data_IF_277741753487
#
_entry.id   IF_277741753487
#
_cell.length_a   1.000
_cell.length_b   1.000
_cell.length_c   1.000
_cell.angle_alpha   90.00
_cell.angle_beta   90.00
_cell.angle_gamma   90.00
#
_symmetry.space_group_name_H-M   'P 1'
#
loop_
_entity.id
_entity.type
_entity.pdbx_description
1 polymer ?
#
# COMPACT_ATOMS: atom_id res chain seq x y z
N UNK A 1 -6.72 27.31 16.32
CA UNK A 1 -7.55 26.24 16.35
C UNK A 1 -6.54 25.11 15.27
N UNK A 2 -5.78 24.47 15.64
CA UNK A 2 -4.87 23.76 14.50
C UNK A 2 -4.82 22.02 14.87
N UNK A 3 -5.78 21.41 14.50
CA UNK A 3 -6.52 19.66 14.45
C UNK A 3 -5.35 19.05 13.53
N UNK A 4 -4.54 19.90 13.14
CA UNK A 4 -3.27 19.13 11.99
C UNK A 4 -2.27 17.99 12.53
N UNK A 5 -2.88 17.25 13.76
CA UNK A 5 -2.39 16.28 13.94
C UNK A 5 -3.17 15.31 14.62
N UNK A 6 -4.22 14.65 13.75
CA UNK A 6 -4.49 13.65 13.67
C UNK A 6 -3.94 12.98 12.48
N UNK A 7 -2.87 11.87 12.96
CA UNK A 7 -1.93 11.04 12.38
C UNK A 7 -2.63 10.13 12.23
N UNK A 8 -3.19 10.05 10.49
CA UNK A 8 -3.59 8.69 10.16
C UNK A 8 -2.66 7.76 10.25
N UNK A 9 -2.50 6.74 10.84
CA UNK A 9 -1.68 5.79 11.12
C UNK A 9 -1.33 4.77 9.73
N UNK A 10 -2.79 4.83 8.77
CA UNK A 10 -2.62 4.40 7.69
C UNK A 10 -2.05 4.94 6.54
N UNK A 11 -1.87 6.58 6.64
CA UNK A 11 -1.66 7.41 5.44
C UNK A 11 -0.03 6.54 5.16
N UNK A 12 0.79 6.29 5.81
CA UNK A 12 1.94 5.55 5.68
C UNK A 12 2.16 4.52 4.56
N UNK A 13 1.54 3.69 5.13
CA UNK A 13 0.93 2.26 4.55
C UNK A 13 0.32 2.86 2.86
N UNK A 14 -1.03 3.69 3.10
CA UNK A 14 -1.27 4.08 1.68
C UNK A 14 -0.29 4.45 0.44
N UNK A 15 0.67 5.22 1.28
CA UNK A 15 1.89 5.40 0.34
C UNK A 15 2.70 4.21 -0.24
N UNK A 16 2.93 3.34 0.41
CA UNK A 16 4.09 2.19 0.70
C UNK A 16 3.40 0.94 -0.74
N UNK A 17 1.99 1.15 -0.32
CA UNK A 17 1.02 0.42 -1.00
C UNK A 17 1.08 1.14 -2.64
N UNK A 18 1.09 2.36 -2.72
CA UNK A 18 0.77 3.02 -4.29
C UNK A 18 2.41 2.75 -5.01
N UNK A 19 3.44 3.13 -4.52
CA UNK A 19 4.62 2.55 -4.30
C UNK A 19 4.78 1.05 -5.28
N UNK A 20 4.64 0.39 -4.14
CA UNK A 20 4.24 -1.06 -4.86
C UNK A 20 3.75 -1.49 -5.89
N UNK A 21 2.09 -0.89 -6.61
CA UNK A 21 1.65 -1.10 -7.53
C UNK A 21 2.30 -0.67 -8.19
N UNK A 22 2.80 0.95 -8.17
CA UNK A 22 4.07 1.43 -9.66
C UNK A 22 5.03 0.38 -10.17
N UNK A 23 5.37 0.13 -8.73
CA UNK A 23 6.75 -0.99 -9.14
C UNK A 23 6.07 -2.44 -9.82
N UNK A 24 4.97 -2.94 -9.61
CA UNK A 24 4.04 -3.87 -9.97
C UNK A 24 3.45 -3.57 -11.53
N UNK A 25 2.82 -2.49 -11.33
CA UNK A 25 3.05 -1.95 -12.94
C UNK A 25 3.86 -1.63 -13.57
N UNK A 26 4.84 -1.17 -13.97
CA UNK A 26 6.69 -0.77 -13.75
C UNK A 26 7.53 -2.51 -14.62
N UNK A 27 7.32 -3.46 -13.66
CA UNK A 27 7.16 -4.90 -13.63
C UNK A 27 6.59 -5.40 -15.16
N UNK A 28 5.12 -5.57 -15.00
CA UNK A 28 4.16 -5.95 -15.99
C UNK A 28 4.44 -5.42 -17.20
N UNK A 29 4.95 -4.15 -17.54
CA UNK A 29 5.22 -3.62 -18.72
C UNK A 29 6.42 -3.76 -19.14
N UNK A 30 7.72 -4.28 -18.13
CA UNK A 30 9.32 -4.92 -18.92
C UNK A 30 8.91 -6.35 -19.02
N UNK A 31 7.80 -6.81 -18.83
CA UNK A 31 7.34 -8.20 -19.18
C UNK A 31 8.11 -9.49 -17.69
N UNK A 32 8.35 -8.82 -16.71
CA UNK A 32 8.56 -9.35 -15.57
C UNK A 32 7.67 -9.53 -14.72
N UNK A 33 7.28 -11.17 -14.94
CA UNK A 33 6.04 -11.63 -14.42
C UNK A 33 6.32 -12.54 -13.01
N UNK A 34 7.51 -12.65 -12.75
CA UNK A 34 8.16 -12.85 -11.03
C UNK A 34 7.62 -11.81 -10.26
N UNK A 35 8.52 -11.00 -11.21
CA UNK A 35 8.62 -9.56 -9.99
C UNK A 35 7.31 -8.63 -9.69
N UNK A 36 6.29 -9.03 -10.78
CA UNK A 36 4.80 -8.49 -10.70
C UNK A 36 4.04 -9.45 -9.86
N UNK A 37 3.92 -10.22 -9.93
CA UNK A 37 3.74 -11.49 -8.94
C UNK A 37 3.83 -11.36 -7.52
N UNK A 38 5.41 -10.78 -7.26
CA UNK A 38 5.76 -10.78 -5.61
C UNK A 38 5.42 -9.38 -5.52
N UNK A 39 5.28 -8.50 -6.28
CA UNK A 39 4.74 -6.78 -5.78
C UNK A 39 3.58 -6.79 -5.93
N UNK A 40 2.68 -7.53 -6.27
CA UNK A 40 1.69 -7.50 -6.39
C UNK A 40 0.72 -7.97 -4.53
N UNK A 41 1.63 -9.42 -4.37
CA UNK A 41 1.34 -9.90 -3.48
C UNK A 41 2.04 -9.28 -2.07
N UNK A 42 2.92 -8.15 -1.94
CA UNK A 42 3.26 -7.34 -1.24
C UNK A 42 2.45 -6.22 -0.70
N UNK A 43 1.96 -6.14 -2.40
CA UNK A 43 0.71 -4.98 -2.17
C UNK A 43 -0.92 -5.57 -1.38
N UNK A 44 -1.39 -6.66 -1.79
CA UNK A 44 -2.10 -7.06 -1.18
C UNK A 44 -2.14 -7.00 0.55
N UNK A 45 -0.74 -7.65 0.77
CA UNK A 45 -0.74 -7.82 2.33
C UNK A 45 -0.51 -6.23 3.07
N UNK A 46 0.19 -5.19 2.32
CA UNK A 46 -0.19 -3.75 2.68
C UNK A 46 -1.32 -3.36 3.28
N UNK A 47 -2.24 -3.64 2.37
CA UNK A 47 -3.73 -3.54 1.76
C UNK A 47 -4.66 -3.90 3.34
N UNK A 48 -4.68 -5.60 3.33
CA UNK A 48 -4.91 -6.00 4.57
C UNK A 48 -4.42 -5.31 5.50
N UNK A 49 -3.26 -5.05 5.80
CA UNK A 49 -2.95 -4.25 7.39
C UNK A 49 -3.43 -2.65 7.24
N UNK A 50 -4.06 -2.32 6.01
CA UNK A 50 -4.50 -0.93 6.24
C UNK A 50 -6.12 -1.34 6.44
N UNK A 51 -6.50 -2.23 6.31
CA UNK A 51 -7.81 -2.19 6.54
C UNK A 51 -8.12 -2.64 7.48
N UNK A 52 -7.11 -3.65 8.38
CA UNK A 52 -7.39 -3.93 9.87
C UNK A 52 -7.15 -2.81 10.62
N UNK A 53 -6.35 -1.74 10.19
CA UNK A 53 -6.41 -0.42 11.05
C UNK A 53 -7.24 0.66 11.22
N UNK A 54 -7.48 0.89 9.85
CA UNK A 54 -9.34 1.28 9.70
C UNK A 54 -10.34 0.47 10.31
N UNK A 55 -10.27 -0.56 10.21
CA UNK A 55 -11.34 -1.17 11.07
C UNK A 55 -11.49 -1.28 12.65
N UNK A 56 -10.34 -0.98 12.92
CA UNK A 56 -9.81 -0.98 14.58
C UNK A 56 -9.94 0.77 14.91
N UNK A 57 -9.64 1.82 14.09
CA UNK A 57 -10.13 2.87 14.33
C UNK A 57 -11.47 3.28 13.90
N UNK A 58 -12.58 2.41 13.46
CA UNK A 58 -14.30 2.85 13.89
C UNK A 58 -14.36 2.70 15.19
#
# INVERSE_FOLDING_TARGET
MFSIFKSNPTKKLHKIYGIKLEEAMLAQRKGDIHSYSSLTAEAEEIWNQIQQLESNQK
#
